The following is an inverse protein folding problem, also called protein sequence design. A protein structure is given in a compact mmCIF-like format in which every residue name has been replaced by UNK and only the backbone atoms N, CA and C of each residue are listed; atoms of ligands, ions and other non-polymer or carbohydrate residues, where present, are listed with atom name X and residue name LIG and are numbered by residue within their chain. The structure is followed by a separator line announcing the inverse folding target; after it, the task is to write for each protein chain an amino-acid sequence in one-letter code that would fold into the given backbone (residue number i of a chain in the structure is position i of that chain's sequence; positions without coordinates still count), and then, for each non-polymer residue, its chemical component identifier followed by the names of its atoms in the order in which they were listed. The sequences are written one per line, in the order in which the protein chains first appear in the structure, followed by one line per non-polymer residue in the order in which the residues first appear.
data_IF_398296964662
#
_entry.id   IF_398296964662
#
_cell.length_a   1.000
_cell.length_b   1.000
_cell.length_c   1.000
_cell.angle_alpha   90.00
_cell.angle_beta   90.00
_cell.angle_gamma   90.00
#
_symmetry.space_group_name_H-M   'P 1'
#
loop_
_entity.id
_entity.type
_entity.pdbx_description
1 polymer ?
#
# COMPACT_ATOMS: atom_id res chain seq x y z
N UNK A 1 -16.49 11.98 6.44
CA UNK A 1 -15.86 10.20 6.06
C UNK A 1 -15.54 9.44 6.42
N UNK A 2 -16.04 8.45 7.53
CA UNK A 2 -15.08 7.31 8.45
C UNK A 2 -15.01 6.57 7.34
N UNK A 3 -13.71 6.10 7.24
CA UNK A 3 -13.17 5.70 5.78
C UNK A 3 -12.06 6.20 4.76
N UNK A 4 -12.07 7.49 4.98
CA UNK A 4 -10.99 7.92 4.09
C UNK A 4 -9.70 7.80 4.44
N UNK A 5 -8.71 8.20 4.01
CA UNK A 5 -7.22 8.31 4.29
C UNK A 5 -6.55 8.27 5.07
N UNK A 6 -7.07 9.43 6.26
CA UNK A 6 -6.75 9.88 7.56
C UNK A 6 -6.95 8.65 7.85
N UNK A 7 -8.28 8.14 8.34
CA UNK A 7 -8.54 6.96 8.69
C UNK A 7 -7.37 5.16 8.71
N UNK A 8 -7.11 5.04 7.60
CA UNK A 8 -6.75 4.31 7.23
C UNK A 8 -4.90 4.62 7.68
N UNK A 9 -4.41 5.27 7.20
CA UNK A 9 -2.88 6.41 8.13
C UNK A 9 -3.12 6.01 9.52
N UNK A 10 -3.83 6.35 10.54
CA UNK A 10 -4.00 6.43 11.58
C UNK A 10 -3.90 4.62 12.02
N UNK A 11 -4.40 3.78 11.32
CA UNK A 11 -4.89 2.49 11.67
C UNK A 11 -3.44 2.12 11.46
N UNK A 12 -2.94 2.33 10.29
CA UNK A 12 -1.49 1.72 9.83
C UNK A 12 -0.11 1.62 10.69
N UNK A 13 -0.23 3.37 10.88
CA UNK A 13 1.06 3.74 12.01
C UNK A 13 0.34 3.09 13.48
N UNK A 14 -0.52 2.84 13.87
CA UNK A 14 -0.62 1.93 15.31
C UNK A 14 -0.33 0.19 14.69
N UNK A 15 -0.87 -0.26 13.79
CA UNK A 15 -0.06 -1.57 13.36
C UNK A 15 1.27 -1.72 12.81
N UNK A 16 1.95 -0.92 12.90
CA UNK A 16 3.75 -0.94 12.29
C UNK A 16 4.41 -0.26 13.29
N UNK A 17 3.67 1.04 14.28
CA UNK A 17 4.90 1.40 15.21
C UNK A 17 4.47 1.09 16.27
N UNK A 18 3.34 0.70 16.91
CA UNK A 18 3.23 -0.30 18.17
C UNK A 18 4.25 -1.80 18.25
N UNK A 19 3.94 -2.39 17.13
CA UNK A 19 4.89 -3.21 17.03
C UNK A 19 6.27 -3.54 16.84
N UNK A 20 6.60 -1.94 16.70
CA UNK A 20 7.67 -1.62 16.55
C UNK A 20 8.55 -2.36 15.13
N UNK A 21 7.87 -2.56 14.35
CA UNK A 21 8.13 -2.61 12.73
C UNK A 21 8.92 -1.73 12.15
N UNK A 22 8.29 -0.41 12.46
CA UNK A 22 8.76 0.63 12.02
C UNK A 22 9.42 1.73 13.07
N UNK A 23 10.17 2.33 12.91
CA UNK A 23 10.36 3.69 13.39
C UNK A 23 8.87 4.85 13.19
N UNK A 24 8.40 5.80 13.87
CA UNK A 24 7.42 6.94 14.04
C UNK A 24 7.82 7.59 12.85
N UNK A 25 9.10 8.18 12.63
CA UNK A 25 10.20 9.07 11.62
C UNK A 25 9.94 8.24 10.70
N UNK A 26 10.05 7.34 10.07
CA UNK A 26 10.47 6.12 9.00
C UNK A 26 8.96 6.18 8.57
N UNK A 27 7.64 6.04 9.17
CA UNK A 27 6.29 6.16 8.91
C UNK A 27 5.88 7.45 8.74
N UNK A 28 6.14 9.03 9.15
CA UNK A 28 5.92 9.98 8.94
C UNK A 28 6.51 10.35 7.64
N UNK A 29 7.82 9.67 7.29
CA UNK A 29 8.47 9.98 6.05
C UNK A 29 7.49 9.89 4.96
N UNK A 30 7.21 8.22 5.33
CA UNK A 30 6.68 7.45 3.70
C UNK A 30 4.70 8.50 3.63
N UNK A 31 4.53 8.84 5.11
CA UNK A 31 2.95 9.42 4.72
C UNK A 31 3.57 11.15 3.82
N UNK A 32 4.93 11.85 4.13
CA UNK A 32 4.60 13.01 3.44
C UNK A 32 5.14 12.71 2.05
N UNK A 33 6.03 11.93 1.67
CA UNK A 33 5.96 11.45 0.49
C UNK A 33 4.98 11.27 -0.73
N UNK A 34 3.65 10.34 0.07
CA UNK A 34 2.76 9.96 -0.37
C UNK A 34 1.92 11.47 -0.68
N UNK A 35 1.69 12.34 0.40
CA UNK A 35 0.94 13.55 0.16
C UNK A 35 1.89 14.64 -0.58
N UNK A 36 2.60 14.06 -1.25
CA UNK A 36 3.43 15.20 -2.17
C UNK A 36 3.29 14.69 -3.40
N UNK A 37 2.57 14.11 -3.90
CA UNK A 37 2.78 12.70 -5.04
C UNK A 37 0.84 12.79 -5.36
N UNK A 38 0.50 13.05 -6.43
CA UNK A 38 -0.38 12.98 -7.07
C UNK A 38 -1.26 11.21 -6.91
N UNK A 39 -1.25 10.61 -6.04
CA UNK A 39 -1.70 9.20 -6.06
C UNK A 39 -2.57 8.77 -5.36
N UNK A 40 -2.71 7.15 -5.09
CA UNK A 40 -3.73 6.69 -4.37
C UNK A 40 -2.65 6.17 -2.99
N UNK A 41 -3.32 7.03 -1.68
CA UNK A 41 -2.81 6.56 -0.30
C UNK A 41 -2.31 5.01 -0.29
N UNK A 42 -3.15 4.49 -0.65
CA UNK A 42 -2.61 2.67 -1.00
C UNK A 42 -1.14 2.71 -1.20
N UNK A 43 -0.39 3.59 -2.40
CA UNK A 43 1.13 3.92 -2.92
C UNK A 43 2.34 3.98 -2.04
N UNK A 44 1.76 3.53 -0.51
CA UNK A 44 2.57 4.17 0.91
C UNK A 44 3.04 2.42 0.99
N UNK A 45 2.18 1.30 0.78
CA UNK A 45 2.35 -0.14 0.29
C UNK A 45 4.00 -0.52 -0.42
N UNK A 46 4.52 0.14 -1.62
CA UNK A 46 5.71 0.10 -1.91
C UNK A 46 6.81 0.79 -1.28
N UNK A 47 6.76 1.93 -0.52
CA UNK A 47 7.50 2.23 0.79
C UNK A 47 8.01 1.39 2.07
N UNK A 48 6.99 0.96 2.45
CA UNK A 48 6.88 -0.35 3.68
C UNK A 48 7.64 -1.57 2.63
N UNK A 49 6.91 -1.38 1.63
CA UNK A 49 7.77 -3.01 1.17
C UNK A 49 9.38 -2.65 0.80
N UNK A 50 9.62 -1.65 0.30
CA UNK A 50 11.32 -1.17 0.24
C UNK A 50 12.06 -0.98 2.06
N UNK A 51 11.12 -0.81 2.59
CA UNK A 51 12.03 -1.27 3.76
C UNK A 51 11.90 -2.14 4.80
N UNK A 52 10.83 -2.79 4.11
CA UNK A 52 10.71 -4.01 4.65
C UNK A 52 12.11 -4.93 4.45
N UNK A 53 11.94 -4.85 3.18
CA UNK A 53 13.58 -5.43 2.32
C UNK A 53 14.99 -4.55 2.72
N UNK A 54 14.76 -3.48 3.44
CA UNK A 54 16.16 -2.58 3.62
C UNK A 54 17.28 -3.42 4.43
N UNK A 55 17.73 -4.61 3.74
CA UNK A 55 18.53 -5.63 4.10
C UNK A 55 20.19 -5.52 3.64
N UNK A 56 20.92 -6.01 4.43
CA UNK A 56 22.57 -5.92 3.41
C UNK A 56 23.04 -5.79 2.01
N UNK A 57 21.89 -6.98 0.92
CA UNK A 57 21.59 -7.29 0.10
C UNK A 57 20.78 -5.87 -0.81
N UNK A 58 20.55 -5.08 -0.56
CA UNK A 58 20.15 -3.79 -1.07
C UNK A 58 18.96 -3.82 -2.21
N UNK A 59 18.59 -4.83 -1.70
CA UNK A 59 17.27 -5.26 -2.33
C UNK A 59 15.74 -4.51 -2.25
N UNK A 60 16.18 -2.97 -1.96
CA UNK A 60 14.68 -2.10 -1.72
C UNK A 60 13.71 -2.18 -2.86
N UNK A 61 14.01 -1.71 -4.14
CA UNK A 61 13.02 -1.78 -5.17
C UNK A 61 12.54 -3.46 -5.29
N UNK A 62 13.34 -3.80 -5.09
CA UNK A 62 12.41 -5.81 -5.43
C UNK A 62 11.23 -5.83 -4.13
N UNK A 63 11.60 -5.41 -3.17
CA UNK A 63 10.45 -5.20 -2.07
C UNK A 63 9.23 -4.00 -2.09
N UNK A 64 10.03 -2.81 -2.66
CA UNK A 64 8.53 -1.74 -3.12
C UNK A 64 7.73 -2.52 -4.19
N UNK A 65 8.72 -3.26 -5.47
CA UNK A 65 7.40 -3.63 -6.23
C UNK A 65 6.93 -5.21 -5.79
N UNK A 66 7.04 -5.96 -4.62
CA UNK A 66 6.55 -7.39 -4.28
C UNK A 66 5.39 -6.76 -3.75
N UNK A 67 5.34 -5.67 -2.73
CA UNK A 67 4.33 -4.43 -1.98
C UNK A 67 3.09 -4.29 -2.67
N UNK A 68 3.81 -3.38 -4.23
CA UNK A 68 2.81 -2.88 -4.87
C UNK A 68 1.95 -4.13 -5.58
N UNK A 69 2.70 -4.68 -6.16
CA UNK A 69 1.65 -6.22 -6.48
C UNK A 69 0.86 -6.74 -5.44
N UNK A 70 1.45 -7.22 -4.46
CA UNK A 70 0.57 -7.61 -3.34
C UNK A 70 -0.37 -6.91 -2.86
N UNK A 71 -0.86 -5.58 -3.00
CA UNK A 71 -1.79 -4.83 -2.45
C UNK A 71 -2.47 -4.89 -3.78
N UNK A 72 -2.38 -4.61 -5.13
CA UNK A 72 -2.77 -3.99 -6.49
C UNK A 72 -3.78 -5.60 -7.38
N UNK A 73 -2.33 -6.18 -7.09
CA UNK A 73 -2.84 -7.48 -8.17
C UNK A 73 -4.72 -8.46 -7.28
N UNK A 74 -4.92 -8.45 -6.51
CA UNK A 74 -6.13 -9.28 -5.97
C UNK A 74 -6.90 -8.01 -6.44
N UNK A 75 -6.99 -7.05 -6.32
CA UNK A 75 -7.84 -5.96 -6.65
C UNK A 75 -8.40 -5.68 -8.63
N UNK A 76 -6.83 -5.99 -8.98
CA UNK A 76 -7.12 -5.87 -10.38
C UNK A 76 -8.17 -7.09 -10.96
N UNK A 77 -7.36 -8.64 -10.10
CA UNK A 77 -7.85 -9.83 -10.54
C UNK A 77 -9.23 -9.80 -10.48
N UNK A 78 -9.91 -9.50 -9.09
CA UNK A 78 -11.70 -8.92 -8.56
C UNK A 78 -11.94 -8.20 -10.35
N UNK A 79 -11.34 -7.02 -10.50
CA UNK A 79 -12.04 -6.28 -11.47
C UNK A 79 -12.22 -6.99 -12.60
N UNK A 80 -11.40 -7.89 -13.16
CA UNK A 80 -11.18 -8.08 -14.36
C UNK A 80 -11.90 -9.29 -14.19
N UNK A 81 -12.59 -10.15 -13.03
CA UNK A 81 -13.44 -11.44 -13.23
C UNK A 81 -14.98 -10.52 -12.93
N UNK A 82 -14.97 -9.40 -12.66
CA UNK A 82 -16.28 -8.87 -12.49
C UNK A 82 -16.57 -8.07 -13.98
N UNK A 83 -15.92 -7.93 -14.63
CA UNK A 83 -16.21 -7.44 -15.61
C UNK A 83 -17.03 -8.39 -17.12
N UNK A 84 -16.65 -9.61 -17.11
CA UNK A 84 -17.71 -10.36 -17.80
C UNK A 84 -18.66 -10.71 -17.12
N UNK A 85 -19.17 -10.99 -16.09
CA UNK A 85 -20.08 -11.26 -15.19
C UNK A 85 -21.02 -10.40 -15.15
N UNK A 86 -20.63 -8.60 -15.05
CA UNK A 86 -21.65 -7.47 -15.43
C UNK A 86 -22.46 -7.53 -16.75
N UNK A 87 -21.65 -8.09 -18.04
CA UNK A 87 -21.64 -7.98 -19.50
C UNK A 87 -22.54 -8.98 -20.03
N UNK A 88 -22.22 -10.45 -18.76
CA UNK A 88 -23.67 -11.56 -19.04
C UNK A 88 -25.08 -10.84 -18.20
N UNK A 89 -25.04 -10.07 -17.37
CA UNK A 89 -26.56 -9.88 -16.86
C UNK A 89 -27.08 -8.76 -17.53
N UNK A 90 -26.16 -7.47 -18.31
CA UNK A 90 -26.65 -6.48 -18.95
C UNK A 90 -27.34 -6.80 -20.60
N UNK A 91 -27.03 -8.02 -20.58
CA UNK A 91 -27.72 -8.71 -22.07
C UNK A 91 -28.84 -9.73 -22.13
#
# INVERSE_FOLDING_TARGET
MFGGGPVVSSLLQRYTVEPSWLFEREFLIGLALIQSLPGLNFNLSGYFGALALCGPNGQRLLGSFLAYVGIFFPGLLLKNAMIPYWQWIHL
#
